data_IF_980532904109
#
_entry.id   IF_980532904109
#
_cell.length_a   1.000
_cell.length_b   1.000
_cell.length_c   1.000
_cell.angle_alpha   90.00
_cell.angle_beta   90.00
_cell.angle_gamma   90.00
#
_symmetry.space_group_name_H-M   'P 1'
#
loop_
_entity.id
_entity.type
_entity.pdbx_description
1 polymer ?
#
# COMPACT_ATOMS: atom_id res chain seq x y z
N UNK A 1 -6.88 52.18 19.24
CA UNK A 1 -7.06 51.79 20.81
C UNK A 1 -8.22 50.53 20.48
N UNK A 2 -7.71 49.23 19.85
CA UNK A 2 -7.79 47.77 20.67
C UNK A 2 -7.43 46.97 18.93
N UNK A 3 -6.55 46.45 20.03
CA UNK A 3 -5.65 45.38 18.74
C UNK A 3 -6.76 44.04 18.37
N UNK A 4 -6.83 43.49 17.48
CA UNK A 4 -7.35 42.31 17.83
C UNK A 4 -6.88 41.28 16.61
N UNK A 5 -5.95 40.67 17.47
CA UNK A 5 -5.11 39.45 16.92
C UNK A 5 -6.11 38.37 16.65
N UNK A 6 -6.14 38.16 14.88
CA UNK A 6 -6.78 36.94 14.82
C UNK A 6 -5.78 35.54 14.46
N UNK A 7 -5.58 34.53 15.65
CA UNK A 7 -4.96 33.60 14.71
C UNK A 7 -6.04 32.27 14.27
N UNK A 8 -5.74 32.39 12.89
CA UNK A 8 -6.33 31.38 12.39
C UNK A 8 -5.94 30.10 12.84
N UNK A 9 -6.59 29.68 13.47
CA UNK A 9 -6.93 27.90 13.88
C UNK A 9 -7.13 27.07 12.63
N UNK A 10 -6.03 26.30 11.90
CA UNK A 10 -6.32 25.33 10.88
C UNK A 10 -7.19 23.90 11.53
N UNK A 11 -8.88 23.83 10.92
CA UNK A 11 -9.17 23.11 11.71
C UNK A 11 -9.29 21.87 11.27
N UNK A 12 -8.19 20.71 11.66
CA UNK A 12 -8.11 19.47 10.90
C UNK A 12 -10.07 18.64 11.47
N UNK A 13 -10.93 18.31 10.74
CA UNK A 13 -11.44 17.68 10.48
C UNK A 13 -11.36 16.50 10.68
N UNK A 14 -11.67 15.53 12.71
CA UNK A 14 -11.67 15.03 13.23
C UNK A 14 -12.59 13.93 12.87
N UNK A 15 -12.44 12.47 12.65
CA UNK A 15 -13.38 11.22 12.09
C UNK A 15 -14.17 11.01 13.50
N UNK A 16 -15.29 10.84 13.47
CA UNK A 16 -15.82 10.86 14.84
C UNK A 16 -15.37 9.64 15.60
N UNK A 17 -14.82 9.08 16.49
CA UNK A 17 -14.25 8.58 17.82
C UNK A 17 -15.29 7.54 18.16
N UNK A 18 -15.35 6.02 17.60
CA UNK A 18 -15.70 4.57 17.62
C UNK A 18 -16.57 4.08 16.89
N UNK A 19 -16.24 4.51 15.67
CA UNK A 19 -16.89 3.74 14.83
C UNK A 19 -16.04 2.26 14.11
N UNK A 20 -16.06 1.15 14.50
CA UNK A 20 -15.75 -0.16 14.28
C UNK A 20 -15.86 -0.21 12.76
N UNK A 21 -14.76 -0.14 12.03
CA UNK A 21 -15.06 0.10 10.43
C UNK A 21 -15.45 -1.26 9.69
N UNK A 22 -16.92 -1.38 8.98
CA UNK A 22 -17.08 -2.29 8.53
C UNK A 22 -16.06 -3.43 7.28
N UNK A 23 -16.44 -4.48 7.55
CA UNK A 23 -15.08 -5.74 6.79
C UNK A 23 -15.68 -5.11 4.93
N UNK A 24 -16.76 -3.95 4.51
CA UNK A 24 -16.95 -3.64 3.63
C UNK A 24 -16.92 -2.22 3.36
N UNK A 25 -16.50 -1.54 4.03
CA UNK A 25 -16.33 -0.03 3.88
C UNK A 25 -14.87 0.29 2.80
N UNK A 26 -15.11 0.78 1.66
CA UNK A 26 -13.63 1.17 0.88
C UNK A 26 -13.26 1.98 1.53
N UNK A 27 -11.63 1.59 1.38
CA UNK A 27 -10.93 2.78 2.28
C UNK A 27 -9.73 3.27 1.38
N UNK A 28 -9.17 2.11 0.51
CA UNK A 28 -8.26 2.79 -0.43
C UNK A 28 -8.49 1.73 -2.11
N UNK A 29 -8.50 3.02 -3.01
CA UNK A 29 -7.98 1.98 -4.19
C UNK A 29 -6.96 2.70 -5.04
N UNK A 30 -5.95 1.38 -5.34
CA UNK A 30 -4.82 1.57 -5.96
C UNK A 30 -5.09 1.00 -7.51
N UNK A 31 -4.88 2.03 -8.52
CA UNK A 31 -5.18 1.92 -9.62
C UNK A 31 -4.22 2.39 -10.96
N UNK A 32 -3.50 1.13 -11.50
CA UNK A 32 -2.60 0.94 -12.40
C UNK A 32 -3.17 1.64 -13.32
N UNK A 33 -3.19 3.31 -13.59
CA UNK A 33 -3.20 3.92 -14.42
C UNK A 33 -2.73 3.86 -15.58
N UNK A 34 -1.63 3.46 -16.01
CA UNK A 34 -0.69 2.75 -17.32
C UNK A 34 0.03 1.39 -16.62
N UNK A 35 0.59 0.55 -17.43
CA UNK A 35 1.62 -0.23 -17.34
C UNK A 35 2.77 0.35 -17.81
N UNK A 36 2.83 1.50 -18.46
CA UNK A 36 4.04 1.96 -19.50
C UNK A 36 5.18 2.23 -17.77
N UNK A 37 6.51 2.02 -18.43
CA UNK A 37 7.57 2.09 -17.11
C UNK A 37 8.79 2.59 -17.70
N UNK A 38 9.22 3.70 -17.27
CA UNK A 38 11.29 3.85 -17.54
C UNK A 38 12.39 2.73 -16.76
N UNK A 39 11.27 2.22 -15.96
CA UNK A 39 12.55 1.43 -15.15
C UNK A 39 11.85 -0.14 -15.26
N UNK A 40 13.58 -1.02 -14.74
CA UNK A 40 13.12 -2.41 -15.29
C UNK A 40 13.44 -3.08 -13.89
N UNK A 41 12.74 -2.78 -12.88
CA UNK A 41 12.70 -3.15 -11.66
C UNK A 41 12.65 -4.85 -11.07
N UNK A 42 13.46 -5.57 -10.72
CA UNK A 42 13.31 -6.59 -11.13
C UNK A 42 12.43 -7.39 -10.00
N UNK A 43 11.71 -6.77 -8.90
CA UNK A 43 10.69 -7.82 -8.35
C UNK A 43 8.93 -6.69 -9.24
N UNK A 44 9.50 -5.89 -10.24
CA UNK A 44 8.33 -5.53 -10.69
C UNK A 44 7.13 -6.37 -10.79
N UNK A 45 5.87 -5.88 -9.94
CA UNK A 45 4.62 -6.77 -10.06
C UNK A 45 4.35 -6.88 -11.14
N UNK A 46 3.57 -5.91 -11.94
CA UNK A 46 2.91 -5.51 -13.53
C UNK A 46 4.03 -5.66 -14.64
N UNK A 47 5.36 -6.37 -14.44
CA UNK A 47 6.19 -6.30 -15.09
C UNK A 47 6.66 -5.69 -16.10
N UNK A 48 5.99 -4.01 -15.46
CA UNK A 48 6.17 -2.76 -16.63
C UNK A 48 7.11 -2.79 -17.41
N UNK A 49 7.61 -2.25 -18.77
CA UNK A 49 8.46 -2.08 -19.71
C UNK A 49 8.03 -0.30 -20.23
N UNK A 50 8.36 -0.44 -20.99
CA UNK A 50 8.14 0.87 -22.11
C UNK A 50 7.18 0.35 -23.30
N UNK A 51 6.04 0.36 -23.28
CA UNK A 51 4.97 -0.07 -24.32
C UNK A 51 5.27 0.21 -25.62
N UNK A 52 4.09 -0.16 -26.66
CA UNK A 52 2.90 0.09 -26.38
C UNK A 52 1.80 -0.93 -25.14
N UNK A 53 1.43 -0.60 -25.04
CA UNK A 53 0.23 -1.64 -23.52
C UNK A 53 -1.54 -1.31 -24.26
N UNK A 54 -1.77 -2.22 -25.30
CA UNK A 54 -2.92 -2.19 -25.32
C UNK A 54 -4.08 -2.19 -24.29
N UNK A 55 -5.55 -2.14 -24.53
CA UNK A 55 -6.33 -1.61 -23.60
C UNK A 55 -6.55 -1.05 -22.15
N UNK A 56 -5.43 0.04 -22.10
CA UNK A 56 -5.52 1.23 -21.32
C UNK A 56 -6.46 1.72 -21.32
N UNK A 57 -7.53 2.11 -20.03
CA UNK A 57 -8.55 2.97 -19.55
C UNK A 57 -8.39 4.22 -20.40
N UNK A 58 -9.21 5.08 -21.61
CA UNK A 58 -8.78 6.02 -21.76
C UNK A 58 -9.16 6.92 -21.18
N UNK A 59 -8.84 8.53 -21.37
CA UNK A 59 -9.35 9.88 -20.69
C UNK A 59 -11.15 9.68 -20.34
N UNK A 60 -12.15 9.38 -21.36
CA UNK A 60 -13.49 9.02 -20.76
C UNK A 60 -13.85 8.40 -19.85
N UNK A 61 -13.16 6.92 -20.12
CA UNK A 61 -13.63 5.85 -19.35
C UNK A 61 -12.96 5.91 -17.64
N UNK A 62 -11.44 6.72 -17.44
CA UNK A 62 -10.53 6.83 -16.65
C UNK A 62 -11.67 7.81 -15.57
N UNK A 63 -12.11 9.13 -16.20
CA UNK A 63 -13.25 9.84 -15.64
C UNK A 63 -14.04 9.37 -14.62
N UNK A 64 -15.28 8.73 -15.63
CA UNK A 64 -16.11 8.04 -15.55
C UNK A 64 -16.24 6.72 -13.90
N UNK A 65 -14.90 6.27 -14.25
CA UNK A 65 -14.34 5.75 -12.97
C UNK A 65 -14.04 5.89 -11.72
N UNK A 66 -13.53 7.20 -11.86
CA UNK A 66 -13.64 7.68 -10.44
C UNK A 66 -14.98 8.50 -9.74
N UNK A 67 -15.44 8.78 -10.93
CA UNK A 67 -17.34 9.21 -10.65
C UNK A 67 -17.82 7.66 -9.79
N UNK A 68 -17.89 6.49 -10.68
CA UNK A 68 -18.30 5.17 -9.74
C UNK A 68 -17.53 5.39 -8.73
N UNK A 69 -16.25 4.98 -8.15
CA UNK A 69 -15.52 4.81 -6.95
C UNK A 69 -15.97 6.22 -5.97
N UNK A 70 -16.01 7.43 -6.25
CA UNK A 70 -16.58 8.35 -5.51
C UNK A 70 -18.44 8.35 -5.02
N UNK A 71 -19.06 7.45 -5.88
CA UNK A 71 -20.21 7.25 -5.03
C UNK A 71 -20.52 5.82 -4.50
N UNK A 72 -19.33 4.93 -4.37
CA UNK A 72 -19.00 4.22 -3.68
C UNK A 72 -18.67 4.61 -1.89
N UNK A 73 -17.26 5.20 -2.09
CA UNK A 73 -17.00 6.17 -0.58
C UNK A 73 -16.46 7.40 -1.07
N UNK A 74 -16.28 8.10 -0.35
CA UNK A 74 -15.05 8.83 -0.66
C UNK A 74 -13.79 8.68 0.09
N UNK A 75 -12.91 7.46 -0.22
CA UNK A 75 -12.11 6.90 -0.50
C UNK A 75 -10.46 7.51 -0.73
N UNK A 76 -9.35 7.09 -0.02
CA UNK A 76 -7.92 7.33 -0.97
C UNK A 76 -7.73 6.10 -1.99
N UNK A 77 -7.47 7.38 -3.58
CA UNK A 77 -7.03 6.58 -4.48
C UNK A 77 -5.82 6.92 -5.04
N UNK A 78 -4.70 6.26 -5.57
CA UNK A 78 -3.42 5.74 -5.52
C UNK A 78 -3.60 5.99 -7.10
N UNK A 79 -3.20 6.64 -7.72
CA UNK A 79 -2.73 6.75 -8.97
C UNK A 79 -1.62 5.99 -8.79
N UNK A 80 -1.46 4.39 -9.34
CA UNK A 80 -0.01 4.17 -9.46
C UNK A 80 -0.19 3.50 -10.87
N UNK A 81 1.21 2.44 -11.16
CA UNK A 81 1.33 1.61 -12.27
C UNK A 81 2.49 1.32 -12.70
N UNK A 82 2.89 1.29 -13.67
CA UNK A 82 4.13 1.52 -14.39
C UNK A 82 4.86 2.84 -13.78
N UNK A 83 4.82 3.42 -14.62
CA UNK A 83 5.55 5.19 -13.91
C UNK A 83 3.93 6.24 -14.43
N UNK A 84 2.98 6.68 -13.57
CA UNK A 84 2.25 7.75 -13.75
C UNK A 84 2.34 8.39 -14.55
N UNK A 85 3.43 9.20 -14.07
CA UNK A 85 3.65 10.74 -15.13
C UNK A 85 3.87 10.00 -16.67
N UNK A 86 4.15 8.99 -17.07
CA UNK A 86 3.93 8.47 -18.42
C UNK A 86 2.75 8.69 -18.93
N UNK A 87 1.90 8.74 -18.30
CA UNK A 87 0.38 9.28 -18.40
C UNK A 87 -0.15 10.38 -19.13
N UNK A 88 -0.47 10.82 -20.31
CA UNK A 88 -0.72 12.78 -20.54
C UNK A 88 -1.76 12.85 -20.28
N UNK A 89 -2.42 12.40 -19.68
CA UNK A 89 -3.49 13.00 -19.07
C UNK A 89 -3.70 12.56 -17.47
N UNK A 90 -2.48 12.13 -17.20
CA UNK A 90 -2.61 11.90 -15.37
C UNK A 90 -3.01 13.32 -14.62
N UNK A 91 -2.98 14.58 -15.03
CA UNK A 91 -2.93 15.37 -14.03
C UNK A 91 -4.42 16.06 -14.30
N UNK A 92 -5.11 15.77 -15.18
CA UNK A 92 -6.55 15.69 -15.78
C UNK A 92 -7.88 15.08 -14.95
N UNK A 93 -6.98 13.15 -15.27
CA UNK A 93 -7.53 12.69 -13.94
C UNK A 93 -7.35 12.97 -12.71
N UNK A 94 -6.28 13.21 -12.09
CA UNK A 94 -5.87 13.33 -10.55
C UNK A 94 -7.17 14.97 -10.12
N UNK A 95 -7.19 15.64 -10.97
CA UNK A 95 -7.63 16.66 -10.56
C UNK A 95 -9.08 16.18 -10.86
N UNK A 96 -9.41 15.76 -11.67
CA UNK A 96 -11.34 15.62 -11.51
C UNK A 96 -11.56 14.36 -10.19
N UNK A 97 -10.48 13.47 -9.59
CA UNK A 97 -10.94 12.82 -8.55
C UNK A 97 -10.66 13.65 -7.22
N UNK A 98 -9.83 14.72 -7.54
CA UNK A 98 -9.64 15.80 -6.20
C UNK A 98 -10.91 16.61 -6.06
N UNK A 99 -11.72 17.15 -7.75
CA UNK A 99 -13.32 17.49 -7.41
C UNK A 99 -14.38 16.61 -6.60
N UNK A 100 -14.21 15.47 -6.93
CA UNK A 100 -14.72 14.59 -6.32
C UNK A 100 -15.02 14.45 -5.29
N UNK A 101 -13.92 14.64 -4.46
CA UNK A 101 -13.65 14.59 -2.94
C UNK A 101 -12.91 13.23 -2.77
N UNK A 102 -12.08 12.96 -3.62
CA UNK A 102 -11.43 11.66 -3.34
C UNK A 102 -10.10 12.42 -3.08
N UNK A 103 -9.44 11.61 -1.69
CA UNK A 103 -7.79 11.68 -1.27
C UNK A 103 -7.55 11.03 -2.62
N UNK A 104 -6.71 12.13 -3.81
CA UNK A 104 -5.71 11.41 -4.60
C UNK A 104 -4.15 11.40 -4.03
N UNK A 105 -3.97 10.45 -4.39
CA UNK A 105 -2.40 10.53 -4.17
C UNK A 105 -1.72 9.71 -5.48
N UNK A 106 -0.10 9.66 -5.22
CA UNK A 106 0.20 9.42 -6.66
C UNK A 106 1.72 8.18 -6.23
N UNK A 107 1.63 7.19 -6.71
CA UNK A 107 2.92 6.45 -6.32
C UNK A 107 3.95 6.59 -7.42
N UNK A 108 4.80 7.20 -7.33
CA UNK A 108 6.07 7.56 -8.90
C UNK A 108 7.66 6.62 -7.95
N UNK A 109 8.64 6.37 -9.41
CA UNK A 109 9.51 5.94 -9.57
C UNK A 109 10.84 7.43 -8.81
N UNK A 110 9.98 8.68 -9.31
CA UNK A 110 10.76 10.04 -8.91
C UNK A 110 12.10 10.26 -9.98
N UNK A 111 12.19 9.17 -10.73
CA UNK A 111 13.04 9.62 -12.29
C UNK A 111 12.40 10.77 -13.01
N UNK A 112 11.54 10.71 -13.28
CA UNK A 112 10.94 11.86 -14.61
C UNK A 112 10.02 12.90 -13.58
N UNK A 113 10.13 13.30 -12.11
CA UNK A 113 10.27 14.48 -11.74
C UNK A 113 10.74 15.76 -12.15
N UNK A 114 9.94 16.55 -12.56
CA UNK A 114 10.34 17.51 -13.47
C UNK A 114 10.23 18.90 -12.35
N UNK A 115 10.46 20.18 -12.59
CA UNK A 115 9.64 21.15 -11.27
C UNK A 115 8.45 21.51 -11.90
N UNK A 116 8.20 21.18 -13.40
CA UNK A 116 6.94 21.90 -14.06
C UNK A 116 5.73 20.56 -13.57
N UNK A 117 6.08 19.14 -13.60
CA UNK A 117 4.82 18.26 -13.65
C UNK A 117 5.10 18.19 -11.81
N UNK A 118 5.66 18.92 -10.76
CA UNK A 118 5.79 18.82 -9.26
C UNK A 118 4.86 20.12 -9.23
N UNK A 119 4.73 20.93 -10.43
CA UNK A 119 4.13 22.42 -9.93
C UNK A 119 2.43 21.47 -10.54
N UNK A 120 2.45 21.46 -11.11
CA UNK A 120 0.95 20.30 -11.98
C UNK A 120 0.28 19.50 -11.06
N UNK A 121 0.68 18.65 -10.23
CA UNK A 121 0.80 17.84 -9.25
C UNK A 121 -0.13 18.17 -8.40
N UNK A 122 1.05 19.49 -7.46
CA UNK A 122 0.05 19.95 -6.33
C UNK A 122 -1.35 20.47 -7.01
N UNK A 123 -1.20 21.33 -8.35
CA UNK A 123 -2.82 22.14 -8.62
C UNK A 123 -3.58 21.18 -8.76
N UNK A 124 -3.68 19.94 -9.38
CA UNK A 124 -4.26 18.68 -9.44
C UNK A 124 -4.70 18.24 -7.66
N UNK A 125 -4.39 18.54 -7.13
CA UNK A 125 -4.60 18.56 -5.68
C UNK A 125 -4.08 16.48 -5.02
N UNK A 126 -2.83 16.46 -5.49
CA UNK A 126 -2.15 15.02 -4.89
C UNK A 126 -1.97 15.58 -3.81
N UNK A 127 -1.92 14.85 -2.67
CA UNK A 127 -1.89 15.21 -1.66
C UNK A 127 -0.44 14.82 -0.77
N UNK A 128 -0.47 13.76 -1.52
CA UNK A 128 1.33 13.15 -1.05
C UNK A 128 1.76 11.86 -2.34
N UNK A 129 2.97 11.96 -2.11
CA UNK A 129 3.56 11.29 -3.18
C UNK A 129 3.99 9.67 -2.04
N UNK A 130 4.31 8.67 -2.89
CA UNK A 130 5.09 7.43 -2.60
C UNK A 130 6.37 7.64 -3.85
N UNK A 131 7.22 7.70 -2.97
CA UNK A 131 8.92 7.36 -3.87
C UNK A 131 9.29 6.44 -3.30
N UNK A 132 9.77 5.43 -4.78
CA UNK A 132 10.36 3.92 -4.15
C UNK A 132 11.92 4.29 -3.97
N UNK A 133 11.90 3.65 -3.15
CA UNK A 133 14.31 3.29 -2.68
C UNK A 133 14.24 2.25 -2.07
N UNK A 134 14.94 1.40 -2.90
CA UNK A 134 15.32 -0.06 -1.99
C UNK A 134 16.52 -0.15 -1.84
N UNK A 135 17.25 0.75 -1.73
CA UNK A 135 18.96 0.48 -1.02
C UNK A 135 18.98 1.83 -0.89
N UNK A 136 19.80 2.01 0.12
CA UNK A 136 20.78 3.08 1.14
C UNK A 136 21.81 3.56 -0.10
N UNK A 137 22.15 3.01 -1.28
CA UNK A 137 23.14 3.56 -1.94
C UNK A 137 22.38 3.70 -3.01
N UNK A 138 23.38 4.30 -4.29
CA UNK A 138 22.72 4.21 -5.44
C UNK A 138 23.40 2.89 -6.41
N UNK A 139 24.55 2.34 -5.95
CA UNK A 139 24.49 1.10 -6.36
C UNK A 139 23.22 -0.15 -6.14
N UNK A 140 23.39 0.13 -5.02
CA UNK A 140 22.16 -0.90 -4.82
C UNK A 140 20.52 -1.18 -5.73
N UNK A 141 20.19 0.62 -5.49
CA UNK A 141 19.01 0.92 -5.72
C UNK A 141 18.64 0.83 -7.12
N UNK A 142 20.00 1.22 -7.59
CA UNK A 142 20.09 1.36 -9.28
C UNK A 142 20.06 -0.31 -9.55
N UNK A 143 20.71 -1.25 -9.00
CA UNK A 143 20.35 -2.96 -9.58
C UNK A 143 18.62 -3.77 -9.08
N UNK A 144 18.48 -2.78 -8.10
CA UNK A 144 17.19 -3.32 -7.75
C UNK A 144 16.03 -2.92 -8.76
N UNK A 145 16.14 -1.64 -9.39
CA UNK A 145 15.46 -0.69 -9.71
C UNK A 145 15.75 -1.02 -11.54
N UNK A 146 16.97 -1.68 -11.93
CA UNK A 146 17.16 -1.97 -13.05
C UNK A 146 17.61 -1.31 -14.27
N UNK A 147 18.06 0.04 -13.20
CA UNK A 147 18.37 1.25 -14.16
C UNK A 147 19.63 2.34 -13.61
N UNK A 148 20.85 2.14 -14.57
CA UNK A 148 21.80 3.38 -13.66
C UNK A 148 21.04 4.58 -13.36
N UNK A 149 21.79 5.46 -12.22
CA UNK A 149 20.83 6.79 -11.64
C UNK A 149 19.31 6.68 -11.62
N UNK A 150 18.81 5.63 -11.43
CA UNK A 150 17.54 5.64 -10.66
C UNK A 150 17.54 5.95 -9.23
N UNK A 151 18.23 5.87 -8.42
CA UNK A 151 18.80 6.50 -7.10
C UNK A 151 18.98 8.04 -7.33
N UNK A 152 19.53 7.89 -7.76
CA UNK A 152 19.78 9.88 -8.17
C UNK A 152 18.77 10.25 -8.67
N UNK A 153 18.21 10.19 -9.73
CA UNK A 153 16.95 10.68 -10.76
C UNK A 153 15.83 10.59 -9.09
N UNK A 154 15.59 10.06 -8.32
CA UNK A 154 14.98 9.60 -7.26
C UNK A 154 14.92 11.04 -6.27
N UNK A 155 16.55 11.03 -5.87
CA UNK A 155 16.21 12.01 -4.72
C UNK A 155 16.28 13.47 -5.44
N UNK A 156 16.65 13.89 -7.09
CA UNK A 156 16.27 14.94 -7.46
C UNK A 156 14.84 15.01 -7.61
N UNK A 157 14.52 14.34 -7.55
CA UNK A 157 12.61 13.91 -7.86
C UNK A 157 12.18 14.68 -5.93
N UNK A 158 12.37 13.99 -5.26
CA UNK A 158 12.05 13.78 -3.68
C UNK A 158 12.60 15.68 -3.69
N UNK A 159 13.76 16.71 -4.17
CA UNK A 159 13.71 18.18 -4.15
C UNK A 159 13.08 18.86 -4.83
N UNK A 160 12.55 18.27 -5.83
CA UNK A 160 11.64 19.22 -6.51
C UNK A 160 9.76 18.92 -5.76
N UNK A 161 9.88 17.77 -5.48
CA UNK A 161 8.18 17.50 -4.92
C UNK A 161 8.37 18.55 -3.51
N UNK A 162 9.72 18.63 -2.54
CA UNK A 162 9.64 19.46 -1.56
C UNK A 162 9.59 20.04 -1.72
N UNK A 163 10.00 21.38 -3.18
CA UNK A 163 9.80 22.66 -3.51
C UNK A 163 8.42 23.16 -4.02
N UNK A 164 7.83 22.14 -3.92
CA UNK A 164 6.24 22.04 -4.45
C UNK A 164 5.28 21.78 -3.67
N UNK A 165 5.87 21.53 -2.03
CA UNK A 165 5.35 21.89 -0.93
C UNK A 165 4.13 20.42 -0.92
N UNK A 166 4.53 19.44 -1.37
CA UNK A 166 3.90 17.88 -1.39
C UNK A 166 4.18 17.40 -0.93
N UNK A 167 3.93 16.48 0.52
CA UNK A 167 4.07 15.30 1.63
C UNK A 167 4.67 14.13 0.30
N UNK A 168 5.71 13.79 1.34
CA UNK A 168 6.23 12.42 0.68
C UNK A 168 6.38 11.76 1.31
N UNK A 169 6.68 10.07 1.07
CA UNK A 169 6.58 8.63 1.72
C UNK A 169 7.78 8.08 1.20
N UNK A 170 8.62 7.30 1.23
CA UNK A 170 9.53 6.58 1.08
C UNK A 170 8.64 5.11 1.04
N UNK A 171 9.26 4.24 -0.04
CA UNK A 171 8.41 2.71 0.01
C UNK A 171 9.35 1.92 -0.65
N UNK A 172 9.28 0.81 0.40
CA UNK A 172 10.92 0.16 -0.02
C UNK A 172 10.25 -1.02 0.11
N UNK A 173 10.61 -2.29 -0.85
CA UNK A 173 10.41 -3.77 -0.93
C UNK A 173 11.41 -4.47 -0.79
N UNK A 174 11.13 -5.26 0.64
CA UNK A 174 12.49 -6.08 1.48
C UNK A 174 12.66 -7.54 0.74
N UNK A 175 14.03 -7.61 0.40
CA UNK A 175 14.04 -8.95 -0.12
C UNK A 175 15.63 -9.47 0.83
N UNK A 176 16.08 -10.32 0.69
CA UNK A 176 17.22 -10.96 1.18
C UNK A 176 18.13 -10.16 1.04
N UNK A 177 18.37 -9.59 -0.25
CA UNK A 177 19.31 -8.25 -0.51
C UNK A 177 19.45 -7.23 -0.11
N UNK A 178 18.44 -6.69 0.41
CA UNK A 178 18.32 -5.51 1.06
C UNK A 178 17.65 -5.49 2.83
N UNK A 179 17.19 -6.78 2.99
CA UNK A 179 16.86 -6.76 4.61
C UNK A 179 17.63 -6.13 5.83
N UNK A 180 19.22 -6.04 5.48
CA UNK A 180 19.95 -5.60 6.25
C UNK A 180 20.08 -3.98 6.15
N UNK A 181 19.43 -3.74 5.00
CA UNK A 181 19.50 -2.26 5.18
C UNK A 181 18.41 -1.35 5.24
N UNK A 182 16.96 -1.99 5.67
CA UNK A 182 16.07 -1.24 5.75
C UNK A 182 16.30 -0.68 7.30
N UNK A 183 17.11 -0.50 8.30
CA UNK A 183 17.77 0.53 9.40
C UNK A 183 18.20 1.87 8.33
N UNK A 184 19.23 1.22 7.61
CA UNK A 184 20.29 2.74 6.79
C UNK A 184 18.76 3.30 5.59
N UNK A 185 17.87 2.76 4.84
CA UNK A 185 16.84 3.60 4.21
C UNK A 185 15.99 4.03 5.21
N UNK A 186 15.41 3.82 6.11
CA UNK A 186 14.52 4.55 7.56
C UNK A 186 15.63 6.18 8.30
N UNK A 187 16.94 5.70 8.12
CA UNK A 187 17.22 6.66 8.29
C UNK A 187 17.88 8.06 6.94
N UNK A 188 17.94 7.65 5.82
CA UNK A 188 17.69 8.45 4.55
C UNK A 188 16.47 8.83 4.68
N UNK A 189 15.25 8.29 4.89
CA UNK A 189 14.09 8.33 4.15
C UNK A 189 13.85 9.59 5.73
N UNK A 190 14.59 9.92 7.00
CA UNK A 190 14.47 10.96 8.32
C UNK A 190 15.02 12.14 7.47
N UNK A 191 16.29 11.59 6.66
CA UNK A 191 17.34 12.60 6.31
C UNK A 191 16.80 13.71 5.13
N UNK A 192 16.20 12.62 4.12
CA UNK A 192 15.29 13.36 2.99
C UNK A 192 14.01 14.37 3.39
N UNK A 193 13.51 14.18 4.87
CA UNK A 193 12.26 14.41 5.26
C UNK A 193 10.53 13.82 4.40
N UNK A 194 10.90 12.78 4.29
CA UNK A 194 9.84 11.88 4.65
C UNK A 194 8.84 12.34 5.37
N UNK A 195 7.47 11.79 5.50
CA UNK A 195 6.77 11.96 6.31
C UNK A 195 6.57 10.61 6.81
N UNK A 196 6.48 9.45 6.42
CA UNK A 196 6.41 8.34 6.18
C UNK A 196 7.28 7.05 5.56
N UNK A 197 7.34 5.86 6.19
CA UNK A 197 8.14 4.79 5.17
C UNK A 197 7.43 3.67 5.65
N UNK A 198 7.37 2.83 4.55
CA UNK A 198 6.38 1.91 4.08
C UNK A 198 7.30 1.19 3.60
N UNK A 199 7.50 -0.07 4.41
CA UNK A 199 8.43 -1.58 3.78
C UNK A 199 6.96 -2.88 3.09
N UNK A 200 7.35 -3.14 2.35
CA UNK A 200 6.64 -3.91 1.68
C UNK A 200 7.22 -5.29 1.69
N UNK A 201 7.24 -5.98 2.31
CA UNK A 201 7.35 -7.85 2.13
C UNK A 201 7.09 -8.27 1.01
N UNK A 202 8.54 -9.15 0.29
CA UNK A 202 8.12 -9.24 -1.52
C UNK A 202 6.68 -10.40 -1.31
N UNK A 203 5.84 -10.12 -2.57
CA UNK A 203 5.50 -11.22 -2.91
C UNK A 203 5.68 -11.46 -3.88
N UNK A 204 5.95 -12.65 -4.44
CA UNK A 204 6.59 -13.21 -5.56
C UNK A 204 5.60 -13.15 -6.94
N UNK A 205 5.24 -12.42 -7.23
CA UNK A 205 4.11 -11.66 -8.27
C UNK A 205 5.16 -11.02 -9.92
N UNK A 206 4.47 -11.10 -11.03
CA UNK A 206 5.27 -10.79 -12.12
C UNK A 206 6.35 -10.92 -12.28
N UNK A 207 7.82 -9.78 -12.55
CA UNK A 207 9.50 -10.16 -12.51
C UNK A 207 9.87 -10.40 -11.47
N UNK A 208 9.17 -10.58 -10.31
CA UNK A 208 9.66 -10.69 -8.64
C UNK A 208 9.20 -12.66 -8.54
N UNK A 209 8.49 -12.93 -9.75
CA UNK A 209 8.59 -14.89 -9.89
C UNK A 209 9.99 -15.11 -9.76
N UNK A 210 10.84 -14.19 -10.93
CA UNK A 210 12.28 -14.90 -10.73
C UNK A 210 13.07 -14.51 -9.93
N UNK A 211 12.88 -13.94 -9.00
CA UNK A 211 13.66 -13.89 -8.15
C UNK A 211 12.76 -14.42 -6.66
N UNK A 212 12.28 -15.03 -6.48
CA UNK A 212 11.47 -15.84 -5.35
C UNK A 212 12.22 -16.08 -4.94
N UNK A 213 13.34 -16.99 -4.51
CA UNK A 213 14.82 -17.47 -3.75
C UNK A 213 15.20 -15.84 -3.08
N UNK A 214 14.82 -15.11 -3.44
CA UNK A 214 15.32 -13.32 -2.96
C UNK A 214 13.94 -13.06 -1.89
N UNK A 215 12.73 -14.14 -1.56
CA UNK A 215 12.05 -14.00 -0.58
C UNK A 215 12.62 -14.37 0.84
N UNK A 216 12.64 -13.73 2.12
CA UNK A 216 13.35 -13.54 3.06
C UNK A 216 12.86 -14.80 3.95
N UNK A 217 13.44 -15.18 4.56
CA UNK A 217 13.09 -16.73 5.39
C UNK A 217 11.69 -16.19 6.22
N UNK A 218 10.67 -17.12 7.45
CA UNK A 218 9.77 -17.07 7.83
C UNK A 218 10.04 -16.41 9.28
N UNK A 219 11.33 -17.16 9.80
CA UNK A 219 12.26 -16.26 10.65
C UNK A 219 12.71 -14.32 10.87
N UNK A 220 13.29 -14.61 9.49
CA UNK A 220 13.98 -13.38 8.80
C UNK A 220 12.61 -12.36 8.92
N UNK A 221 11.13 -12.62 8.35
CA UNK A 221 9.97 -11.84 8.44
C UNK A 221 9.78 -11.54 9.57
N UNK A 222 9.23 -12.55 10.64
CA UNK A 222 9.09 -12.21 12.17
C UNK A 222 10.48 -11.16 12.75
N UNK A 223 11.77 -11.30 12.62
CA UNK A 223 12.53 -10.30 13.43
C UNK A 223 12.71 -8.84 12.31
N UNK A 224 12.12 -9.07 11.22
CA UNK A 224 11.93 -7.98 10.54
C UNK A 224 10.94 -7.11 10.94
N UNK A 225 9.63 -7.82 11.34
CA UNK A 225 8.47 -6.93 11.96
C UNK A 225 8.48 -6.46 13.37
N UNK A 226 9.47 -7.32 14.13
CA UNK A 226 9.46 -7.50 15.12
C UNK A 226 10.65 -5.68 15.88
N UNK A 227 11.27 -5.92 15.05
CA UNK A 227 12.66 -4.54 14.86
C UNK A 227 11.29 -3.39 14.41
N UNK A 228 10.58 -3.57 13.12
CA UNK A 228 9.51 -2.59 12.86
C UNK A 228 8.93 -1.87 14.37
N UNK A 229 8.38 -2.87 14.30
CA UNK A 229 7.69 -2.40 15.93
C UNK A 229 7.95 -1.19 16.94
N UNK A 230 9.51 -1.61 17.18
CA UNK A 230 10.65 -1.00 17.64
C UNK A 230 11.41 0.32 17.44
N UNK A 231 10.90 0.44 16.43
CA UNK A 231 11.20 2.00 15.48
C UNK A 231 10.03 2.93 15.53
N UNK A 232 8.75 2.61 15.94
CA UNK A 232 7.36 3.16 16.28
C UNK A 232 7.98 4.28 17.18
N UNK A 233 8.81 4.28 18.55
CA UNK A 233 9.10 4.91 19.58
C UNK A 233 10.13 5.78 19.16
N UNK A 234 10.85 5.70 18.31
CA UNK A 234 12.13 5.68 17.67
C UNK A 234 12.49 7.07 16.65
N UNK A 235 11.24 6.79 15.40
CA UNK A 235 11.30 7.66 14.64
C UNK A 235 9.93 8.46 14.61
N UNK A 236 9.98 9.68 13.79
CA UNK A 236 8.81 10.63 14.06
C UNK A 236 7.85 10.18 12.33
N UNK A 237 8.82 9.12 12.00
CA UNK A 237 7.83 8.39 10.45
C UNK A 237 6.97 8.22 10.72
N UNK A 238 5.40 8.22 9.85
CA UNK A 238 4.77 7.27 9.91
C UNK A 238 5.03 5.56 9.18
N UNK A 239 5.07 5.00 10.09
CA UNK A 239 5.45 3.54 9.87
C UNK A 239 4.21 2.26 9.55
N UNK A 240 4.36 1.78 8.25
CA UNK A 240 3.58 1.04 7.86
C UNK A 240 4.23 -0.47 7.21
N UNK A 241 4.17 -1.69 7.51
CA UNK A 241 4.40 -2.79 7.26
C UNK A 241 2.93 -3.43 6.26
N UNK A 242 3.20 -3.38 4.50
CA UNK A 242 2.45 -3.72 3.90
C UNK A 242 2.92 -5.46 3.23
N UNK A 243 2.11 -5.94 2.81
CA UNK A 243 2.43 -7.41 2.60
C UNK A 243 2.09 -8.19 3.88
N UNK A 244 2.60 -7.75 5.02
CA UNK A 244 2.92 -8.31 6.12
C UNK A 244 1.85 -7.96 7.28
N UNK A 245 0.96 -8.33 6.74
CA UNK A 245 0.06 -8.77 7.88
C UNK A 245 -0.08 -9.33 9.70
N UNK A 246 0.93 -9.85 9.23
CA UNK A 246 1.91 -10.65 10.89
C UNK A 246 1.75 -9.73 11.95
N UNK A 247 2.37 -8.45 11.37
CA UNK A 247 2.56 -6.78 12.17
C UNK A 247 1.43 -6.86 13.09
N UNK A 248 0.13 -6.74 12.86
CA UNK A 248 -0.57 -6.66 13.54
C UNK A 248 -1.13 -7.68 14.78
N UNK A 249 -0.37 -8.77 14.13
CA UNK A 249 -0.69 -9.74 15.63
C UNK A 249 0.71 -9.63 16.41
N UNK A 250 2.05 -9.39 16.10
CA UNK A 250 3.07 -8.73 16.62
C UNK A 250 2.93 -7.59 17.52
N UNK A 251 2.20 -7.13 16.79
CA UNK A 251 1.44 -5.71 17.75
C UNK A 251 0.91 -5.89 19.03
N UNK A 252 -0.22 -6.57 18.72
CA UNK A 252 -0.76 -7.27 19.71
C UNK A 252 -0.14 -7.85 20.70
N UNK A 253 0.37 -8.82 20.81
CA UNK A 253 1.33 -9.55 21.28
C UNK A 253 2.31 -8.64 22.14
N UNK A 254 3.21 -7.62 21.50
CA UNK A 254 4.00 -7.06 22.31
C UNK A 254 3.59 -6.03 23.18
N UNK A 255 2.60 -5.63 22.71
CA UNK A 255 1.69 -4.39 23.30
C UNK A 255 1.33 -5.35 24.89
N UNK A 256 0.26 -6.81 24.84
CA UNK A 256 0.05 -7.33 25.95
C UNK A 256 1.57 -7.68 27.03
N UNK A 257 2.47 -7.93 26.07
CA UNK A 257 3.91 -8.15 27.09
C UNK A 257 3.99 -7.21 27.98
N UNK A 258 4.15 -5.59 26.54
CA UNK A 258 4.51 -4.67 27.60
C UNK A 258 3.00 -4.06 28.05
N UNK A 259 2.07 -4.44 29.06
CA UNK A 259 1.04 -4.27 29.50
C UNK A 259 0.67 -2.94 28.88
N UNK A 260 0.56 -2.45 27.42
CA UNK A 260 0.15 -1.43 26.59
C UNK A 260 -1.23 -2.18 26.58
N UNK A 261 -1.93 -1.37 26.37
CA UNK A 261 -3.37 -1.10 25.39
C UNK A 261 -3.19 -0.77 24.43
N UNK A 262 -3.97 -1.46 23.34
CA UNK A 262 -3.56 -1.27 21.71
C UNK A 262 -5.16 -0.82 21.44
N UNK A 263 -5.40 0.49 21.67
CA UNK A 263 -6.21 2.15 21.29
C UNK A 263 -5.48 3.48 20.16
N UNK A 264 -6.92 3.97 20.15
CA UNK A 264 -6.29 4.98 18.92
C UNK A 264 -5.29 5.69 19.61
N UNK A 265 -5.16 6.05 21.03
CA UNK A 265 -4.09 6.80 21.43
C UNK A 265 -2.84 6.55 21.89
N UNK A 266 -2.64 4.94 21.90
CA UNK A 266 -1.37 4.48 21.71
C UNK A 266 -0.70 3.95 20.69
N UNK A 267 -1.89 3.47 19.27
CA UNK A 267 -1.31 2.72 18.66
C UNK A 267 -2.21 3.44 16.43
N UNK A 268 -2.42 5.10 17.16
CA UNK A 268 -3.24 5.50 15.85
C UNK A 268 -3.87 4.58 15.26
N UNK A 269 -3.92 4.85 13.69
CA UNK A 269 -4.85 3.93 12.98
C UNK A 269 -4.59 2.45 12.93
N UNK A 270 -3.30 2.17 13.64
CA UNK A 270 -2.82 0.32 13.54
C UNK A 270 -4.03 -0.32 14.32
N UNK A 271 -4.21 0.26 15.83
CA UNK A 271 -5.33 -0.04 16.34
C UNK A 271 -6.92 -0.36 15.77
N UNK A 272 -7.19 0.23 14.71
CA UNK A 272 -8.93 0.36 13.98
C UNK A 272 -8.45 -0.25 12.51
N UNK A 273 -7.28 -0.69 12.10
CA UNK A 273 -7.19 -1.45 10.85
C UNK A 273 -6.22 -2.73 11.20
N UNK A 274 -6.58 -3.53 10.10
CA UNK A 274 -6.10 -4.74 10.03
C UNK A 274 -4.86 -4.77 8.98
N UNK A 275 -4.44 -6.06 8.94
CA UNK A 275 -3.45 -6.03 8.51
C UNK A 275 -3.38 -6.61 6.86
N UNK A 276 -4.44 -7.39 6.34
CA UNK A 276 -4.71 -7.94 4.86
C UNK A 276 -5.82 -7.10 4.58
N UNK A 277 -6.01 -6.05 3.65
CA UNK A 277 -7.10 -5.32 3.37
C UNK A 277 -7.54 -5.39 2.27
N UNK A 278 -7.17 -6.54 1.35
CA UNK A 278 -7.58 -6.85 0.16
C UNK A 278 -9.42 -7.31 0.26
N UNK A 279 -10.00 -7.15 -0.15
CA UNK A 279 -11.47 -6.79 -0.92
C UNK A 279 -12.29 -6.64 0.57
N UNK A 280 -11.38 -6.19 1.85
CA UNK A 280 -12.80 -5.70 2.58
C UNK A 280 -12.05 -4.78 3.14
N UNK A 281 -11.06 -3.69 2.57
CA UNK A 281 -11.03 -2.40 2.52
C UNK A 281 -10.23 -1.56 1.96
N UNK A 282 -9.81 -2.35 1.06
CA UNK A 282 -8.69 -2.44 -0.62
C UNK A 282 -9.30 -3.13 -1.47
N UNK A 283 -8.74 -2.45 -2.57
CA UNK A 283 -8.95 -3.11 -3.91
C UNK A 283 -7.80 -2.18 -4.99
N UNK A 284 -7.74 -3.17 -6.17
CA UNK A 284 -6.84 -2.66 -6.87
C UNK A 284 -7.33 -2.67 -8.40
N UNK A 285 -7.05 -1.77 -9.26
CA UNK A 285 -7.97 -1.80 -10.54
C UNK A 285 -6.57 -1.43 -11.66
N UNK A 286 -6.25 -2.72 -12.68
CA UNK A 286 -5.87 -2.51 -13.47
C UNK A 286 -5.83 -1.68 -14.88
N UNK A 287 -5.11 -1.53 -15.38
CA UNK A 287 -4.33 -0.37 -16.85
C UNK A 287 -5.74 -0.58 -17.93
N UNK A 288 -6.39 -1.89 -17.64
CA UNK A 288 -7.33 -2.26 -18.21
C UNK A 288 -9.03 -2.12 -17.96
N UNK A 289 -8.86 -2.50 -16.46
CA UNK A 289 -10.32 -1.34 -15.99
C UNK A 289 -10.59 -3.28 -15.10
N UNK A 290 -9.72 -4.11 -14.96
CA UNK A 290 -9.93 -5.44 -14.65
C UNK A 290 -9.58 -4.99 -12.89
N UNK A 291 -11.07 -4.88 -12.19
CA UNK A 291 -10.52 -5.04 -10.60
C UNK A 291 -10.12 -6.46 -9.88
N UNK A 292 -9.72 -6.29 -9.06
CA UNK A 292 -8.78 -7.51 -8.10
C UNK A 292 -8.45 -7.71 -6.82
N UNK A 293 -8.73 -8.53 -5.58
CA UNK A 293 -8.57 -7.79 -4.11
C UNK A 293 -6.97 -6.84 -3.72
N UNK A 294 -6.34 -7.10 -4.53
CA UNK A 294 -4.71 -6.51 -4.35
C UNK A 294 -3.70 -6.86 -5.57
N UNK A 295 -3.37 -5.84 -5.62
CA UNK A 295 -2.40 -5.89 -7.14
C UNK A 295 -1.06 -6.91 -7.08
N UNK A 296 -1.37 -7.77 -6.11
CA UNK A 296 -0.43 -8.91 -5.93
C UNK A 296 -0.95 -9.73 -5.84
N UNK A 297 -2.45 -10.23 -5.71
CA UNK A 297 -3.51 -10.85 -5.76
C UNK A 297 -4.20 -11.06 -6.98
N UNK A 298 -3.90 -11.68 -7.94
CA UNK A 298 -4.18 -11.56 -9.52
C UNK A 298 -5.44 -12.84 -9.58
N UNK A 299 -6.74 -11.99 -8.90
CA UNK A 299 -7.84 -13.15 -8.85
C UNK A 299 -9.16 -11.67 -9.03
N UNK A 300 -9.41 -12.35 -10.57
CA UNK A 300 -10.48 -11.03 -11.40
C UNK A 300 -11.54 -11.19 -10.07
N UNK A 301 -12.15 -9.97 -9.94
CA UNK A 301 -12.81 -9.69 -9.07
C UNK A 301 -14.03 -9.36 -10.12
N UNK A 302 -13.97 -8.93 -11.25
CA UNK A 302 -14.94 -8.13 -11.95
C UNK A 302 -14.17 -6.77 -12.81
N UNK A 303 -14.88 -6.46 -13.87
CA UNK A 303 -14.26 -5.41 -15.35
C UNK A 303 -14.92 -4.47 -14.98
N UNK A 304 -14.87 -3.21 -14.39
CA UNK A 304 -15.68 -2.10 -15.12
C UNK A 304 -15.86 -1.45 -16.39
N UNK A 305 -15.30 -2.18 -17.24
CA UNK A 305 -15.69 -1.71 -18.56
C UNK A 305 -17.04 -2.47 -18.43
N UNK A 306 -17.68 -3.13 -18.22
CA UNK A 306 -18.68 -4.31 -17.92
C UNK A 306 -19.62 -3.98 -17.52
N UNK A 307 -19.40 -3.50 -15.93
CA UNK A 307 -20.49 -3.39 -15.37
C UNK A 307 -19.79 -2.36 -13.88
N UNK A 308 -21.02 -2.08 -13.06
CA UNK A 308 -20.48 -0.90 -12.30
C UNK A 308 -19.39 -1.14 -10.87
N UNK A 309 -19.01 -0.32 -10.91
CA UNK A 309 -17.46 -0.84 -9.59
C UNK A 309 -18.27 -0.37 -8.39
N UNK A 310 -19.75 0.02 -8.22
CA UNK A 310 -20.25 -0.24 -6.85
C UNK A 310 -20.69 -1.88 -6.91
N UNK A 311 -21.22 -2.51 -8.22
CA UNK A 311 -21.91 -3.97 -8.08
C UNK A 311 -20.39 -5.07 -7.81
N UNK A 312 -19.07 -4.64 -8.85
CA UNK A 312 -18.09 -5.50 -7.98
C UNK A 312 -17.84 -5.13 -6.74
N UNK A 313 -17.95 -4.25 -6.06
CA UNK A 313 -17.17 -4.24 -4.69
C UNK A 313 -18.26 -5.04 -3.46
N UNK A 314 -19.24 -4.69 -3.91
CA UNK A 314 -20.72 -5.50 -3.18
C UNK A 314 -20.72 -6.69 -3.35
N UNK A 315 -20.85 -7.05 -4.37
CA UNK A 315 -21.09 -8.76 -5.25
C UNK A 315 -20.32 -9.61 -5.75
N UNK A 316 -19.08 -9.18 -5.58
CA UNK A 316 -18.23 -9.82 -6.34
C UNK A 316 -17.60 -11.38 -4.81
N UNK A 317 -18.05 -12.61 -5.52
CA UNK A 317 -17.75 -13.31 -4.95
C UNK A 317 -16.36 -13.37 -4.20
N UNK A 318 -15.35 -12.42 -4.51
CA UNK A 318 -14.04 -13.19 -4.51
C UNK A 318 -13.51 -11.90 -3.22
N UNK A 319 -14.72 -10.98 -2.94
CA UNK A 319 -14.72 -10.03 -2.01
C UNK A 319 -15.50 -10.15 -1.01
N UNK A 320 -16.78 -11.71 -1.21
CA UNK A 320 -17.30 -11.95 -0.03
C UNK A 320 -16.94 -12.76 0.34
N UNK A 321 -16.12 -13.58 -0.24
CA UNK A 321 -15.63 -14.59 0.39
C UNK A 321 -13.92 -14.00 1.33
N UNK A 322 -13.63 -12.84 1.00
CA UNK A 322 -12.51 -12.61 1.83
C UNK A 322 -12.97 -11.67 2.88
N UNK A 323 -14.15 -10.97 2.75
CA UNK A 323 -14.43 -10.20 4.11
C UNK A 323 -15.13 -11.76 5.14
N UNK A 324 -15.57 -12.80 4.60
CA UNK A 324 -15.83 -13.66 5.68
C UNK A 324 -14.51 -14.64 6.50
N UNK A 325 -14.41 -14.20 7.47
CA UNK A 325 -12.53 -14.79 8.17
C UNK A 325 -13.23 -15.77 8.45
N UNK A 326 -14.20 -16.62 8.46
CA UNK A 326 -14.68 -18.00 9.07
C UNK A 326 -14.11 -18.74 7.75
N UNK A 327 -14.08 -18.36 6.72
CA UNK A 327 -13.86 -19.61 5.69
C UNK A 327 -12.27 -19.30 5.23
N UNK A 328 -11.44 -18.78 6.18
CA UNK A 328 -9.78 -19.15 5.64
C UNK A 328 -9.88 -20.34 6.81
N UNK A 329 -8.42 -20.85 6.22
CA UNK A 329 -8.14 -22.44 6.12
C UNK A 329 -6.42 -22.49 6.99
N UNK A 330 -6.28 -24.11 7.07
CA UNK A 330 -5.37 -24.07 7.89
C UNK A 330 -5.05 -23.59 9.07
N UNK A 331 -3.73 -22.93 9.53
CA UNK A 331 -2.89 -22.30 10.60
C UNK A 331 -4.13 -20.68 11.05
N UNK A 332 -4.37 -20.41 9.50
CA UNK A 332 -4.55 -18.87 9.94
C UNK A 332 -6.37 -18.63 9.83
N UNK A 333 -7.21 -20.18 9.91
CA UNK A 333 -8.68 -20.52 9.85
C UNK A 333 -8.96 -21.02 11.21
N UNK A 334 -7.62 -21.20 12.19
CA UNK A 334 -8.16 -21.77 13.75
C UNK A 334 -7.04 -20.75 14.17
N UNK A 335 -6.70 -19.49 13.74
CA UNK A 335 -5.65 -18.55 14.40
C UNK A 335 -6.96 -17.22 15.06
N UNK A 336 -6.46 -17.19 16.50
CA UNK A 336 -6.83 -16.16 17.41
C UNK A 336 -6.92 -14.43 16.75
N UNK A 337 -5.99 -14.56 15.59
CA UNK A 337 -5.79 -13.13 15.18
C UNK A 337 -6.40 -13.35 14.01
N UNK A 338 -6.96 -13.67 13.18
CA UNK A 338 -7.44 -14.05 12.06
C UNK A 338 -8.21 -12.63 11.46
N UNK A 339 -8.89 -11.95 12.45
CA UNK A 339 -9.20 -10.74 12.46
C UNK A 339 -8.89 -9.41 12.40
N UNK A 340 -7.77 -9.37 12.77
CA UNK A 340 -6.59 -8.45 12.76
C UNK A 340 -5.53 -8.60 12.16
N UNK A 341 -4.75 -10.03 11.76
CA UNK A 341 -4.22 -9.98 11.03
C UNK A 341 -4.69 -10.79 9.34
N UNK A 342 -5.11 -11.77 9.16
CA UNK A 342 -5.62 -11.99 8.25
C UNK A 342 -5.04 -13.29 7.26
N UNK A 343 -3.73 -13.13 7.44
CA UNK A 343 -1.99 -13.26 6.99
C UNK A 343 -2.78 -12.77 5.46
N UNK A 344 -1.25 -13.11 4.35
CA UNK A 344 -0.95 -12.02 3.42
C UNK A 344 -1.95 -12.90 2.06
N UNK A 345 -3.10 -12.76 1.88
CA UNK A 345 -3.88 -13.69 0.60
C UNK A 345 -3.63 -13.65 -0.44
N UNK A 346 -2.55 -12.51 -1.38
CA UNK A 346 -1.86 -13.02 -2.36
C UNK A 346 -0.42 -13.67 -2.52
N UNK A 347 0.25 -13.89 -1.07
CA UNK A 347 1.43 -14.93 -0.74
C UNK A 347 0.35 -16.43 -0.96
N UNK A 348 -0.51 -16.46 -0.09
CA UNK A 348 -1.30 -17.60 0.25
C UNK A 348 -1.32 -18.26 -0.98
N UNK A 349 -2.27 -17.55 -2.06
CA UNK A 349 -2.65 -17.64 -3.43
C UNK A 349 -1.64 -18.35 -4.57
N UNK A 350 0.31 -17.56 -4.13
CA UNK A 350 0.88 -17.85 -4.66
C UNK A 350 1.21 -18.95 -4.27
N UNK A 351 1.30 -19.42 -3.50
CA UNK A 351 1.83 -20.77 -3.01
C UNK A 351 0.90 -21.96 -3.06
N UNK A 352 -0.03 -21.44 -3.05
CA UNK A 352 -1.23 -22.82 -2.93
C UNK A 352 -2.29 -22.95 -4.19
N UNK A 353 -2.68 -21.42 -4.59
CA UNK A 353 -3.83 -21.37 -5.93
C UNK A 353 -4.65 -21.28 -4.90
N UNK A 354 -4.71 -21.38 -3.84
CA UNK A 354 -6.12 -20.45 -2.94
C UNK A 354 -5.66 -19.28 -2.00
N UNK A 355 -6.38 -18.21 -2.74
CA UNK A 355 -6.35 -17.22 -1.47
C UNK A 355 -6.48 -17.42 -0.42
N UNK A 356 -7.64 -18.19 0.38
CA UNK A 356 -8.27 -18.53 1.55
C UNK A 356 -7.27 -19.54 2.59
N UNK A 357 -6.48 -19.97 1.60
CA UNK A 357 -5.09 -20.95 2.14
C UNK A 357 -4.12 -20.41 3.54
N UNK A 358 -3.41 -21.17 4.17
CA UNK A 358 -2.50 -20.70 5.38
C UNK A 358 -1.61 -19.68 4.79
N UNK A 359 -1.37 -18.71 5.17
CA UNK A 359 -0.39 -17.91 5.16
C UNK A 359 1.68 -18.76 4.97
N UNK A 360 1.99 -18.96 4.40
CA UNK A 360 3.05 -20.14 4.07
C UNK A 360 4.12 -19.24 5.26
N UNK A 361 4.90 -18.13 5.14
CA UNK A 361 5.59 -17.70 5.89
C UNK A 361 5.81 -17.24 7.52
N UNK A 362 4.56 -17.49 8.08
CA UNK A 362 3.72 -17.50 9.71
C UNK A 362 4.59 -18.56 10.29
N UNK A 363 5.30 -18.48 11.17
CA UNK A 363 5.86 -18.74 12.31
C UNK A 363 4.46 -19.37 12.97
N UNK A 364 3.78 -18.43 13.78
CA UNK A 364 2.99 -18.68 15.29
C UNK A 364 2.11 -19.68 14.70
N UNK A 365 2.14 -20.64 15.90
CA UNK A 365 1.30 -21.77 15.75
C UNK A 365 -0.26 -21.35 16.57
N UNK A 366 -1.40 -21.53 15.94
CA UNK A 366 -2.29 -21.46 17.34
C UNK A 366 -2.51 -22.17 18.12
N UNK A 367 -3.14 -21.94 19.70
CA UNK A 367 -3.64 -23.68 19.95
C UNK A 367 -4.55 -24.07 19.56
N UNK A 368 -4.45 -25.28 19.51
CA UNK A 368 -5.23 -26.25 19.06
C UNK A 368 -6.99 -25.83 19.80
N UNK A 369 -7.58 -26.58 19.31
CA UNK A 369 -9.16 -26.10 19.29
C UNK A 369 -9.21 -26.57 20.70
N UNK A 370 -9.03 -27.95 20.86
CA UNK A 370 -8.95 -28.76 22.66
C UNK A 370 -8.41 -27.76 23.44
N UNK A 371 -6.83 -27.40 23.17
CA UNK A 371 -6.77 -26.16 23.90
C UNK A 371 -7.47 -25.03 24.88
N UNK A 372 -8.18 -24.73 23.40
CA UNK A 372 -9.15 -23.52 23.90
C UNK A 372 -10.25 -23.74 24.58
N UNK A 373 -11.33 -25.10 24.69
CA UNK A 373 -11.52 -25.44 25.37
C UNK A 373 -11.47 -25.22 26.99
N UNK A 374 -10.46 -25.70 27.17
CA UNK A 374 -10.03 -25.68 28.67
C UNK A 374 -9.74 -24.71 29.02
N UNK A 375 -9.94 -23.04 28.60
CA UNK A 375 -9.62 -21.87 29.53
C UNK A 375 -10.92 -21.49 29.80
#
# INVERSE_FOLDING_TARGET
>A
MTDTDQTKSGGTQGHPHGQRFSNDTLRLVAWEITRNCNLACVHCRASATMGPYSGELQTPAALRLLNQIAEVEKCIVILTGGEPLLRKDIFKVAAHGSQLGLRMVMAVNGTLVTAENAGRMADAGIQRLSISIDGATAEKHDAFRGVKGAFEGALRGIELIKKAGIDFQINTTVTRANVKEIPRIEDLAVDLGAIAHHIFLLVPTGRGKYISDQTITAEEYERTLHWFYDQRDRTHLQLKATCAPHYYRILRQRAREEGKKVDFKTHGLDAVTRGCLGGTGFCFISHTGIVQPCGFLHVDSGDVTRQSFADIWRHSKVFIDLRNYDNLRGKCGDCGYKRVCGGCRARAYEATGDYLAEEPLCLYRPPSRKQRQGR
#
